data_IF_650257934939
#
_entry.id   IF_650257934939
#
_cell.length_a   1.000
_cell.length_b   1.000
_cell.length_c   1.000
_cell.angle_alpha   90.00
_cell.angle_beta   90.00
_cell.angle_gamma   90.00
#
_symmetry.space_group_name_H-M   'P 1'
#
loop_
_entity.id
_entity.type
_entity.pdbx_description
1 polymer ?
#
# COMPACT_ATOMS: atom_id res chain seq x y z
N UNK A 1 28.33 5.53 -16.02
CA UNK A 1 27.51 6.43 -17.21
C UNK A 1 26.39 7.03 -17.48
N UNK A 2 26.40 8.13 -17.72
CA UNK A 2 25.00 8.77 -17.52
C UNK A 2 24.17 8.44 -18.93
N UNK A 3 22.81 8.15 -18.59
CA UNK A 3 21.78 7.70 -19.83
C UNK A 3 20.75 8.84 -20.01
N UNK A 4 20.19 9.07 -21.01
CA UNK A 4 18.55 8.83 -20.99
C UNK A 4 17.60 8.36 -20.99
N UNK A 5 16.50 8.61 -20.04
CA UNK A 5 15.60 7.75 -19.65
C UNK A 5 14.14 8.73 -19.56
N UNK A 6 13.66 7.52 -20.29
CA UNK A 6 11.80 8.15 -20.71
C UNK A 6 10.87 7.95 -19.11
N UNK A 7 10.18 8.14 -18.72
CA UNK A 7 9.48 7.20 -17.42
C UNK A 7 8.22 7.48 -18.21
N UNK A 8 7.03 6.78 -18.17
CA UNK A 8 5.75 6.81 -18.66
C UNK A 8 5.35 6.45 -17.92
N UNK A 9 3.84 7.59 -17.07
CA UNK A 9 3.35 7.62 -16.33
C UNK A 9 3.72 8.83 -14.99
N UNK A 10 3.04 9.82 -14.72
CA UNK A 10 3.26 11.20 -13.63
C UNK A 10 2.87 10.84 -11.95
N UNK A 11 2.53 8.84 -12.21
CA UNK A 11 2.11 8.73 -10.87
C UNK A 11 3.48 8.26 -10.13
N UNK A 12 2.83 8.25 -8.34
CA UNK A 12 3.55 8.47 -7.70
C UNK A 12 4.70 7.10 -7.97
N UNK A 13 4.66 6.29 -8.50
CA UNK A 13 5.55 5.24 -8.70
C UNK A 13 6.91 5.98 -9.74
N UNK A 14 5.74 6.43 -10.58
CA UNK A 14 6.81 7.31 -12.01
C UNK A 14 7.55 8.21 -11.60
N UNK A 15 7.31 8.71 -10.43
CA UNK A 15 8.13 10.16 -9.63
C UNK A 15 9.33 9.84 -9.05
N UNK A 16 8.72 8.69 -7.88
CA UNK A 16 9.87 8.06 -7.11
C UNK A 16 10.78 7.48 -7.91
N UNK A 17 10.19 7.08 -9.24
CA UNK A 17 11.21 6.14 -10.17
C UNK A 17 12.32 7.48 -11.04
N UNK A 18 11.89 8.44 -11.03
CA UNK A 18 12.38 9.67 -11.64
C UNK A 18 13.35 10.39 -10.71
N UNK A 19 12.92 10.57 -9.18
CA UNK A 19 13.40 10.43 -8.50
C UNK A 19 14.85 9.99 -7.94
N UNK A 20 14.71 8.54 -8.20
CA UNK A 20 16.10 7.82 -8.01
C UNK A 20 17.19 7.71 -9.27
N UNK A 21 16.59 7.63 -10.30
CA UNK A 21 17.08 7.62 -11.60
C UNK A 21 17.67 8.97 -11.70
N UNK A 22 17.16 10.23 -11.63
CA UNK A 22 18.22 11.51 -11.45
C UNK A 22 19.13 11.52 -10.30
N UNK A 23 18.73 10.86 -9.03
CA UNK A 23 19.78 10.66 -8.18
C UNK A 23 21.01 10.37 -7.88
N UNK A 24 21.00 9.02 -9.40
CA UNK A 24 21.73 8.41 -9.70
C UNK A 24 22.90 9.33 -11.04
N UNK A 25 22.35 10.15 -11.61
CA UNK A 25 22.80 11.58 -12.40
C UNK A 25 22.71 10.98 -13.52
N UNK A 26 21.40 10.24 -13.73
CA UNK A 26 20.35 9.85 -14.85
C UNK A 26 19.63 11.35 -15.63
N UNK A 27 20.08 11.70 -17.34
CA UNK A 27 18.78 12.95 -17.48
C UNK A 27 17.27 12.08 -17.57
N UNK A 28 16.58 12.39 -16.69
CA UNK A 28 15.17 12.20 -16.98
C UNK A 28 13.88 13.13 -17.30
N UNK A 29 13.48 12.08 -18.23
CA UNK A 29 11.78 12.64 -18.86
C UNK A 29 10.37 11.81 -18.21
N UNK A 30 9.84 12.54 -17.88
CA UNK A 30 8.43 12.15 -17.07
C UNK A 30 7.84 12.67 -18.40
N UNK A 31 6.87 11.72 -18.75
CA UNK A 31 5.71 12.34 -19.59
C UNK A 31 4.50 11.46 -19.00
N UNK A 32 3.35 12.35 -19.20
CA UNK A 32 2.00 11.39 -18.61
C UNK A 32 1.14 12.47 -18.91
N UNK A 33 0.34 12.00 -19.49
CA UNK A 33 -0.92 11.73 -20.53
C UNK A 33 -2.11 12.94 -19.45
N UNK A 34 -2.22 13.40 -18.21
CA UNK A 34 -2.54 14.02 -17.37
C UNK A 34 -1.73 15.10 -16.69
N UNK A 35 -2.44 15.95 -16.17
CA UNK A 35 -2.12 16.76 -15.20
C UNK A 35 -0.96 16.18 -13.76
N UNK A 36 -1.45 15.38 -13.52
CA UNK A 36 -0.56 14.51 -12.52
C UNK A 36 -1.48 15.35 -11.19
N UNK A 37 -2.64 15.43 -10.92
CA UNK A 37 -3.58 16.41 -10.39
C UNK A 37 -4.82 15.62 -9.72
N UNK A 38 -5.12 14.19 -10.19
CA UNK A 38 -5.97 13.08 -9.86
C UNK A 38 -5.55 11.98 -10.28
N UNK A 39 -6.70 10.82 -10.34
CA UNK A 39 -6.09 9.51 -10.21
C UNK A 39 -5.71 8.60 -9.32
N UNK A 40 -5.37 7.18 -8.86
CA UNK A 40 -4.84 7.05 -7.64
C UNK A 40 -4.24 7.27 -6.98
N UNK A 41 -3.04 7.71 -7.53
CA UNK A 41 -1.96 8.38 -6.86
C UNK A 41 -2.06 9.46 -6.00
N UNK A 42 -3.16 10.49 -6.51
CA UNK A 42 -3.36 11.79 -5.94
C UNK A 42 -4.54 11.82 -4.56
N UNK A 43 -5.40 10.81 -4.91
CA UNK A 43 -6.64 10.75 -4.12
C UNK A 43 -6.41 9.23 -3.21
N UNK A 44 -5.68 8.40 -2.98
CA UNK A 44 -5.79 7.82 -2.00
C UNK A 44 -6.32 7.23 -0.75
N UNK A 45 -6.03 6.82 0.56
CA UNK A 45 -5.99 6.87 1.72
C UNK A 45 -4.74 7.36 2.33
N UNK A 46 -3.43 7.06 1.96
CA UNK A 46 -1.99 7.67 2.58
C UNK A 46 -1.40 6.65 2.69
N UNK A 47 -1.60 5.45 3.23
CA UNK A 47 -1.98 4.82 4.06
C UNK A 47 -0.70 3.80 3.58
N UNK A 48 0.55 3.83 4.38
CA UNK A 48 1.92 3.27 4.09
C UNK A 48 2.00 1.93 5.59
N UNK A 49 1.74 0.53 5.06
CA UNK A 49 1.35 -0.51 5.56
C UNK A 49 2.22 -1.49 5.33
N UNK A 50 3.92 -1.33 6.67
CA UNK A 50 4.06 -2.82 6.82
C UNK A 50 3.83 -3.66 7.28
N UNK A 51 2.35 -3.52 7.87
CA UNK A 51 1.91 -4.68 8.75
C UNK A 51 0.78 -5.85 7.62
N UNK A 52 1.18 -5.09 6.23
CA UNK A 52 -0.26 -5.97 5.42
C UNK A 52 0.77 -6.97 4.88
N UNK A 53 1.27 -7.84 5.46
CA UNK A 53 2.33 -8.84 4.80
C UNK A 53 2.12 -10.17 4.24
N UNK A 54 0.15 -10.40 4.38
CA UNK A 54 -0.33 -11.88 3.95
C UNK A 54 -0.83 -11.29 2.52
N UNK A 55 -0.02 -11.69 1.74
CA UNK A 55 -0.26 -12.01 -0.09
C UNK A 55 -2.20 -12.03 -0.22
N UNK A 56 -2.57 -11.36 -1.22
CA UNK A 56 -3.91 -11.59 -1.63
C UNK A 56 -4.11 -13.11 -2.16
N UNK A 57 -3.11 -13.91 -2.53
CA UNK A 57 -3.56 -14.83 -2.85
C UNK A 57 -3.61 -16.03 -1.76
N UNK A 58 -4.12 -15.81 -0.07
CA UNK A 58 -3.97 -16.45 1.12
C UNK A 58 -5.23 -17.62 0.87
N UNK A 59 -4.91 -18.34 1.66
CA UNK A 59 -5.70 -19.49 1.92
C UNK A 59 -6.95 -18.99 2.20
N UNK A 60 -8.52 -19.48 1.46
CA UNK A 60 -9.71 -18.86 1.66
C UNK A 60 -9.88 -18.26 0.43
N UNK A 61 -9.17 -16.95 0.12
CA UNK A 61 -9.48 -15.99 -0.88
C UNK A 61 -10.49 -16.54 -1.75
N UNK A 62 -10.30 -17.37 -1.98
CA UNK A 62 -11.22 -18.50 -3.45
C UNK A 62 -12.92 -18.09 -3.10
N UNK A 63 -13.09 -18.86 -1.59
CA UNK A 63 -14.32 -19.10 -1.02
C UNK A 63 -14.71 -17.40 -1.05
N UNK A 64 -13.97 -16.89 -0.33
CA UNK A 64 -14.65 -15.28 -0.81
C UNK A 64 -14.77 -14.82 -1.80
N UNK A 65 -13.79 -14.87 -3.08
CA UNK A 65 -13.96 -14.15 -4.01
C UNK A 65 -15.25 -15.19 -4.95
N UNK A 66 -15.29 -16.42 -4.65
CA UNK A 66 -16.66 -16.89 -5.45
C UNK A 66 -18.07 -15.98 -4.38
N UNK A 67 -18.11 -16.01 -3.03
CA UNK A 67 -19.28 -14.81 -2.54
C UNK A 67 -19.39 -13.68 -3.44
N UNK A 68 -18.24 -13.06 -3.52
CA UNK A 68 -18.15 -11.13 -4.21
C UNK A 68 -18.57 -11.87 -5.81
N UNK A 69 -18.26 -12.63 -6.47
CA UNK A 69 -18.64 -13.02 -8.04
C UNK A 69 -20.51 -12.91 -7.62
N UNK A 70 -21.05 -12.81 -6.75
CA UNK A 70 -22.28 -12.69 -6.74
C UNK A 70 -23.02 -11.56 -6.08
N UNK A 71 -22.05 -10.83 -5.85
CA UNK A 71 -22.19 -9.49 -5.26
C UNK A 71 -21.62 -8.73 -5.94
N UNK A 72 -22.49 -7.63 -6.81
CA UNK A 72 -21.88 -6.64 -7.79
C UNK A 72 -21.60 -5.14 -6.61
N UNK A 73 -21.86 -5.09 -5.35
CA UNK A 73 -21.32 -3.91 -4.71
C UNK A 73 -20.30 -4.77 -3.24
N UNK A 74 -19.97 -5.98 -4.23
CA UNK A 74 -18.39 -6.06 -3.05
C UNK A 74 -16.87 -5.62 -3.82
N UNK A 75 -16.41 -5.56 -2.12
CA UNK A 75 -14.94 -4.69 -2.38
C UNK A 75 -14.20 -4.94 -3.86
N UNK A 76 -14.53 -6.11 -4.10
CA UNK A 76 -13.41 -6.62 -5.45
C UNK A 76 -14.46 -7.54 -6.04
N UNK A 77 -15.59 -7.07 -6.64
CA UNK A 77 -16.26 -7.54 -7.86
C UNK A 77 -15.47 -8.10 -8.98
N UNK A 78 -15.54 -9.37 -9.59
CA UNK A 78 -14.85 -10.53 -10.52
C UNK A 78 -16.22 -10.84 -11.27
N UNK A 79 -15.88 -10.11 -12.46
CA UNK A 79 -17.28 -10.46 -13.25
C UNK A 79 -17.34 -12.04 -13.53
N UNK A 80 -18.42 -13.19 -13.21
CA UNK A 80 -18.12 -14.49 -13.59
C UNK A 80 -18.04 -14.26 -15.04
N UNK A 81 -17.47 -15.24 -16.12
CA UNK A 81 -17.24 -15.74 -17.02
C UNK A 81 -16.92 -16.92 -17.24
N UNK A 82 -17.71 -17.51 -18.16
CA UNK A 82 -16.82 -18.62 -18.89
C UNK A 82 -16.31 -19.47 -20.40
N UNK A 83 -15.35 -18.10 -20.17
CA UNK A 83 -14.14 -17.93 -21.20
C UNK A 83 -12.74 -19.15 -21.08
N UNK A 84 -12.45 -19.51 -21.42
CA UNK A 84 -11.19 -20.51 -21.07
C UNK A 84 -9.84 -19.87 -20.67
N UNK A 85 -9.34 -18.63 -20.69
CA UNK A 85 -8.04 -18.09 -20.40
C UNK A 85 -8.68 -17.22 -18.83
N UNK A 86 -10.16 -16.90 -18.49
CA UNK A 86 -10.89 -16.77 -16.91
C UNK A 86 -10.53 -18.43 -16.16
N UNK A 87 -11.10 -19.13 -17.07
CA UNK A 87 -11.03 -20.48 -16.18
C UNK A 87 -9.53 -20.88 -15.53
N UNK A 88 -8.95 -20.58 -16.06
CA UNK A 88 -6.83 -21.04 -16.47
C UNK A 88 -6.52 -20.15 -15.00
N UNK A 89 -6.84 -18.96 -15.18
CA UNK A 89 -6.39 -17.60 -14.47
C UNK A 89 -7.16 -18.44 -12.92
N UNK A 90 -8.21 -18.47 -12.93
CA UNK A 90 -8.87 -19.09 -11.67
C UNK A 90 -8.39 -20.27 -11.04
N UNK A 91 -8.22 -21.09 -12.06
CA UNK A 91 -7.06 -22.34 -11.69
C UNK A 91 -6.16 -22.06 -11.11
N UNK A 92 -5.48 -21.06 -12.13
CA UNK A 92 -3.77 -20.27 -11.29
C UNK A 92 -3.81 -20.27 -9.97
N UNK A 93 -5.25 -18.91 -9.74
CA UNK A 93 -4.45 -18.32 -8.71
C UNK A 93 -5.43 -19.03 -7.76
N UNK A 94 -5.99 -20.59 -7.71
CA UNK A 94 -6.65 -21.20 -6.76
C UNK A 94 -5.28 -22.06 -6.24
N UNK A 95 -4.22 -22.74 -7.08
CA UNK A 95 -3.13 -23.09 -6.59
C UNK A 95 -2.36 -22.23 -6.03
N UNK A 96 -2.34 -21.28 -6.47
CA UNK A 96 -1.52 -20.18 -5.60
C UNK A 96 -2.04 -19.80 -4.31
N UNK A 97 -3.01 -19.94 -3.73
CA UNK A 97 -3.73 -19.70 -2.01
C UNK A 97 -3.29 -20.90 -1.76
N UNK A 98 -2.18 -21.03 -1.33
CA UNK A 98 -1.30 -22.41 -0.68
C UNK A 98 -0.92 -21.89 0.51
N UNK A 99 -0.65 -22.16 1.91
CA UNK A 99 -0.34 -21.65 2.93
C UNK A 99 1.49 -21.63 2.76
N UNK A 100 1.71 -22.57 2.11
CA UNK A 100 3.48 -22.68 1.92
C UNK A 100 3.73 -21.56 0.77
N UNK A 101 3.37 -20.70 -0.08
CA UNK A 101 3.69 -19.87 -0.74
C UNK A 101 3.10 -18.13 0.04
N UNK A 102 2.38 -18.56 0.50
CA UNK A 102 2.08 -17.36 1.71
C UNK A 102 3.23 -16.97 2.71
N UNK A 103 3.83 -18.41 3.33
CA UNK A 103 4.99 -18.08 4.41
C UNK A 103 5.97 -17.65 3.22
N UNK A 104 6.31 -18.24 2.00
CA UNK A 104 7.48 -17.32 1.48
C UNK A 104 7.64 -16.12 1.08
N UNK A 105 6.20 -15.53 0.89
CA UNK A 105 5.89 -14.18 0.32
C UNK A 105 6.04 -13.15 1.29
N UNK A 106 5.68 -13.79 2.63
CA UNK A 106 5.45 -12.83 3.77
C UNK A 106 7.02 -11.88 4.21
N UNK A 107 8.50 -12.49 3.93
CA UNK A 107 9.47 -11.63 4.51
C UNK A 107 9.67 -10.90 3.82
N UNK A 108 9.23 -11.13 1.94
CA UNK A 108 9.81 -10.17 0.85
C UNK A 108 8.36 -9.33 0.92
N UNK A 109 7.34 -9.47 0.86
CA UNK A 109 6.35 -8.22 1.24
C UNK A 109 6.48 -7.33 2.38
N UNK A 110 6.75 -7.69 3.86
CA UNK A 110 7.91 -7.17 4.59
C UNK A 110 8.76 -6.25 4.23
N UNK A 111 9.67 -6.48 4.00
CA UNK A 111 10.82 -5.92 3.60
C UNK A 111 10.97 -5.05 2.72
N UNK A 112 9.90 -5.13 1.54
CA UNK A 112 9.48 -4.17 0.51
C UNK A 112 8.63 -3.12 0.92
N UNK A 113 7.99 -3.17 1.43
CA UNK A 113 7.02 -2.20 2.78
C UNK A 113 7.31 -1.32 3.79
N UNK A 114 8.45 -2.16 4.33
CA UNK A 114 9.69 -1.56 6.01
C UNK A 114 10.66 -0.81 4.85
N UNK A 115 11.27 -1.41 3.33
CA UNK A 115 12.07 -0.46 3.28
C UNK A 115 11.13 1.41 2.11
N UNK A 116 10.00 0.56 1.33
CA UNK A 116 9.40 1.46 1.09
C UNK A 116 8.91 2.94 2.17
N UNK A 117 8.57 2.34 3.38
CA UNK A 117 8.53 3.55 4.82
C UNK A 117 9.83 3.97 5.12
N UNK A 118 10.67 3.35 5.18
CA UNK A 118 12.20 4.13 5.18
C UNK A 118 12.24 5.53 4.34
N UNK A 119 12.36 5.25 2.57
CA UNK A 119 12.28 5.58 2.31
C UNK A 119 11.38 6.85 2.28
N UNK A 120 10.09 6.96 2.12
CA UNK A 120 9.30 8.08 2.53
C UNK A 120 10.06 9.03 3.63
N UNK A 121 10.37 8.86 4.68
CA UNK A 121 11.26 8.95 5.60
C UNK A 121 12.19 10.07 4.99
N UNK A 122 13.40 9.06 4.58
CA UNK A 122 14.39 9.32 3.54
C UNK A 122 14.25 10.60 3.12
N UNK A 123 13.42 10.80 2.18
CA UNK A 123 12.91 11.80 0.63
C UNK A 123 12.87 13.07 1.77
N UNK A 124 11.98 12.83 2.89
CA UNK A 124 11.36 14.07 3.22
C UNK A 124 12.19 14.93 3.88
N UNK A 125 13.42 13.79 4.93
CA UNK A 125 14.43 14.68 5.46
C UNK A 125 15.45 15.45 4.51
N UNK A 126 16.01 14.30 3.50
CA UNK A 126 17.31 14.70 2.48
C UNK A 126 17.00 16.08 1.78
N UNK A 127 15.43 16.13 1.01
CA UNK A 127 15.01 16.84 0.49
C UNK A 127 13.89 18.21 0.59
N UNK A 128 13.70 18.04 2.23
CA UNK A 128 13.60 18.87 3.22
C UNK A 128 12.18 18.96 2.77
N UNK A 129 11.47 18.02 1.94
CA UNK A 129 10.34 18.22 2.02
C UNK A 129 8.74 18.05 2.82
N UNK A 130 7.87 19.62 2.87
CA UNK A 130 6.72 19.37 3.35
C UNK A 130 5.85 19.82 3.11
N UNK A 131 5.45 17.83 3.24
CA UNK A 131 4.08 16.75 3.57
C UNK A 131 3.47 16.68 4.48
N UNK A 132 2.64 16.08 4.65
CA UNK A 132 2.04 15.26 6.03
C UNK A 132 2.83 13.62 5.95
N UNK A 133 3.14 13.48 6.69
CA UNK A 133 4.15 11.49 7.00
C UNK A 133 3.75 11.61 8.64
N UNK A 134 3.18 10.83 9.06
CA UNK A 134 3.24 10.60 10.58
C UNK A 134 3.29 9.18 10.41
N UNK A 135 4.40 8.74 11.66
CA UNK A 135 3.92 7.06 12.09
C UNK A 135 3.13 6.98 13.21
N UNK A 136 1.68 6.96 13.46
CA UNK A 136 0.69 6.62 14.45
C UNK A 136 0.00 5.64 14.58
N UNK A 137 0.75 4.52 13.00
CA UNK A 137 0.58 3.22 13.22
C UNK A 137 -1.46 2.79 12.87
N UNK A 138 -1.80 2.18 12.85
CA UNK A 138 -3.20 1.63 12.47
C UNK A 138 -4.07 0.82 13.66
N UNK A 139 -5.28 1.24 13.96
CA UNK A 139 -5.42 0.33 14.62
C UNK A 139 -7.41 -0.28 14.26
N UNK A 140 -6.89 -1.85 13.96
CA UNK A 140 -7.87 -2.40 13.06
C UNK A 140 -8.74 -2.69 14.52
N UNK A 141 -10.10 -2.23 14.37
CA UNK A 141 -11.15 -2.37 15.36
C UNK A 141 -12.01 -3.54 14.78
N UNK A 142 -12.08 -4.45 15.82
CA UNK A 142 -12.85 -6.04 15.81
C UNK A 142 -13.80 -5.44 16.47
N UNK A 143 -15.35 -5.75 15.57
CA UNK A 143 -16.51 -5.67 16.47
C UNK A 143 -17.06 -7.14 16.96
N UNK A 144 -16.48 -7.99 16.51
CA UNK A 144 -17.47 -10.00 16.89
C UNK A 144 -15.63 -10.10 17.36
N UNK A 145 -16.17 -11.27 18.44
CA UNK A 145 -14.98 -12.12 18.82
C UNK A 145 -14.12 -12.88 17.61
N UNK A 146 -15.56 -13.68 16.85
CA UNK A 146 -14.45 -14.29 15.76
C UNK A 146 -14.07 -13.33 14.88
N UNK A 147 -13.77 -12.04 14.58
CA UNK A 147 -13.26 -10.90 13.82
C UNK A 147 -11.87 -10.99 14.52
N UNK A 148 -12.00 -10.98 15.79
CA UNK A 148 -10.87 -10.77 17.00
C UNK A 148 -10.01 -11.92 17.05
N UNK A 149 -10.51 -12.96 16.91
CA UNK A 149 -9.62 -14.42 16.65
C UNK A 149 -8.86 -14.35 15.75
N UNK A 150 -9.67 -14.05 14.70
CA UNK A 150 -8.67 -14.23 12.84
C UNK A 150 -8.05 -13.06 13.12
N UNK A 151 -8.05 -11.62 13.12
CA UNK A 151 -7.05 -10.49 13.49
C UNK A 151 -5.69 -10.96 14.44
N UNK A 152 -6.49 -11.50 15.58
CA UNK A 152 -5.21 -11.50 16.41
C UNK A 152 -3.74 -12.98 16.10
N UNK A 153 -4.47 -13.71 15.15
CA UNK A 153 -3.78 -14.66 14.43
C UNK A 153 -2.89 -13.82 13.21
N UNK A 154 -3.55 -12.99 12.63
CA UNK A 154 -2.57 -12.23 11.71
C UNK A 154 -1.71 -11.62 12.44
N UNK A 155 -2.00 -10.71 14.19
CA UNK A 155 -1.18 -10.04 14.58
C UNK A 155 -0.19 -11.10 15.02
N UNK A 156 -0.09 -11.63 15.60
CA UNK A 156 1.17 -13.12 16.13
C UNK A 156 2.13 -13.50 15.06
N UNK A 157 1.70 -13.17 13.66
CA UNK A 157 2.53 -13.49 12.34
C UNK A 157 3.14 -12.40 12.40
N UNK A 158 2.71 -11.08 12.21
CA UNK A 158 3.21 -9.64 12.16
C UNK A 158 4.67 -9.73 13.31
N UNK A 159 3.84 -10.35 14.31
CA UNK A 159 4.61 -9.98 15.96
C UNK A 159 5.90 -11.07 15.38
N UNK A 160 6.07 -12.01 15.31
CA UNK A 160 6.77 -13.14 14.64
C UNK A 160 7.61 -12.54 13.65
N UNK A 161 7.80 -11.88 12.89
CA UNK A 161 8.22 -11.26 11.71
C UNK A 161 8.96 -9.96 12.37
N UNK A 162 8.92 -9.98 13.23
CA UNK A 162 9.48 -8.51 13.94
C UNK A 162 8.64 -6.97 13.79
N UNK A 163 7.35 -7.14 13.16
CA UNK A 163 6.07 -5.85 13.39
C UNK A 163 6.25 -5.06 14.59
N UNK A 164 6.46 -3.95 15.11
CA UNK A 164 5.29 -3.60 15.99
C UNK A 164 3.79 -3.88 16.24
N UNK A 165 3.66 -4.21 16.83
CA UNK A 165 1.83 -4.62 16.84
C UNK A 165 1.75 -5.20 18.33
N UNK A 166 0.58 -4.40 18.99
CA UNK A 166 0.09 -4.95 19.79
C UNK A 166 -1.54 -5.11 19.46
N UNK A 167 -2.21 -5.99 20.78
CA UNK A 167 -3.00 -7.12 20.74
C UNK A 167 -4.21 -5.76 22.01
N UNK A 168 -4.99 -5.10 21.73
CA UNK A 168 -5.94 -4.46 22.62
C UNK A 168 -7.39 -5.37 22.86
N UNK A 169 -7.76 -4.89 24.83
CA UNK A 169 -8.67 -5.53 24.74
C UNK A 169 -9.40 -3.95 24.91
N UNK A 170 -10.83 -3.89 25.37
CA UNK A 170 -11.35 -2.64 25.61
C UNK A 170 -10.88 -1.69 26.18
N UNK A 171 -10.85 -2.15 27.36
CA UNK A 171 -10.06 -1.21 28.11
C UNK A 171 -8.74 -0.51 27.70
N UNK A 172 -8.06 -1.20 27.20
CA UNK A 172 -6.55 -0.65 26.85
C UNK A 172 -7.26 0.19 25.31
N UNK A 173 -8.07 0.09 24.67
CA UNK A 173 -8.64 0.55 23.63
C UNK A 173 -8.89 2.37 24.10
N UNK A 174 -10.05 1.95 25.35
CA UNK A 174 -10.28 3.40 26.06
C UNK A 174 -9.29 3.97 26.54
N UNK A 175 -8.33 3.74 26.79
CA UNK A 175 -7.19 4.61 27.30
C UNK A 175 -6.50 5.09 26.22
N UNK A 176 -6.31 4.02 25.18
CA UNK A 176 -5.84 5.27 23.79
C UNK A 176 -6.48 5.96 23.04
N UNK A 177 -8.24 5.72 23.01
CA UNK A 177 -8.96 6.75 22.28
C UNK A 177 -9.86 6.91 23.71
N UNK A 178 -9.53 7.85 24.99
CA UNK A 178 -10.69 8.24 25.53
C UNK A 178 -11.53 8.66 25.24
N UNK A 179 -11.46 9.43 23.99
CA UNK A 179 -12.39 10.47 23.74
C UNK A 179 -13.50 10.36 22.58
N UNK A 180 -13.21 8.94 22.05
CA UNK A 180 -13.96 8.36 20.74
C UNK A 180 -14.63 7.25 21.72
N UNK A 181 -15.91 6.94 21.17
CA UNK A 181 -16.99 5.76 21.95
C UNK A 181 -16.50 4.78 20.29
N UNK A 182 -15.99 4.05 21.43
CA UNK A 182 -15.47 2.54 20.24
C UNK A 182 -16.39 1.51 20.55
N UNK A 183 -17.36 0.95 19.31
CA UNK A 183 -17.95 0.11 19.65
C UNK A 183 -17.25 -1.36 18.71
N UNK A 184 -16.70 -1.93 19.56
CA UNK A 184 -15.51 -3.00 19.33
C UNK A 184 -15.84 -4.10 20.80
N UNK A 185 -15.26 -5.43 20.38
CA UNK A 185 -14.81 -6.35 21.09
C UNK A 185 -12.78 -6.32 21.48
N UNK A 186 -12.45 -5.33 20.79
CA UNK A 186 -10.79 -5.00 20.82
C UNK A 186 -10.43 -4.92 20.00
N UNK A 187 -9.16 -4.87 19.30
CA UNK A 187 -8.36 -4.12 18.24
C UNK A 187 -6.96 -4.76 18.04
N UNK A 188 -5.96 -4.74 17.08
CA UNK A 188 -5.17 -4.67 16.88
C UNK A 188 -4.04 -3.34 16.70
N UNK A 189 -2.97 -3.26 17.20
CA UNK A 189 -2.83 -1.73 16.95
C UNK A 189 -1.14 -2.05 16.20
N UNK A 190 -1.41 -1.97 15.26
CA UNK A 190 0.15 -2.10 13.97
C UNK A 190 0.69 -1.34 14.29
N UNK A 191 1.67 -0.47 14.71
CA UNK A 191 2.35 0.31 15.25
C UNK A 191 3.49 1.03 14.19
N UNK A 192 3.61 -0.09 13.74
CA UNK A 192 4.80 -0.08 12.56
C UNK A 192 4.25 0.06 11.06
N UNK A 193 2.86 0.90 10.74
CA UNK A 193 2.25 1.74 9.97
C UNK A 193 2.50 2.96 10.27
N UNK A 194 2.51 3.65 8.71
CA UNK A 194 1.98 5.36 8.92
C UNK A 194 1.15 5.79 7.71
N UNK A 195 0.99 7.18 7.86
CA UNK A 195 0.01 7.71 6.95
C UNK A 195 0.55 9.10 5.88
N UNK A 196 0.09 9.01 4.72
CA UNK A 196 0.70 10.44 4.46
C UNK A 196 -0.74 11.11 3.63
N UNK A 197 -0.45 12.64 3.80
CA UNK A 197 -1.54 12.87 2.38
C UNK A 197 -0.99 12.87 1.08
N UNK A 198 -1.30 12.32 0.37
CA UNK A 198 -1.01 11.94 -1.07
C UNK A 198 -0.83 12.61 -1.90
N UNK A 199 -1.80 13.71 -2.36
CA UNK A 199 -1.74 15.15 -3.15
C UNK A 199 -0.68 16.08 -2.07
N UNK A 200 -0.47 16.17 -1.09
CA UNK A 200 1.03 16.75 -0.74
C UNK A 200 1.94 16.36 -1.39
N UNK A 201 2.17 15.13 -0.85
CA UNK A 201 3.64 14.39 -1.54
C UNK A 201 3.64 14.79 -3.00
N UNK A 202 3.09 14.56 -3.73
CA UNK A 202 2.83 14.57 -5.06
C UNK A 202 3.25 15.08 -5.54
N UNK A 203 2.41 17.00 -4.89
CA UNK A 203 2.79 18.36 -4.89
C UNK A 203 4.17 18.95 -5.24
N UNK A 204 4.71 18.46 -3.95
CA UNK A 204 6.21 18.27 -3.54
C UNK A 204 7.42 17.42 -4.26
N UNK A 205 6.93 15.90 -4.22
CA UNK A 205 7.78 15.51 -5.37
C UNK A 205 7.70 16.17 -6.87
N UNK A 206 6.91 16.56 -7.18
CA UNK A 206 6.68 17.07 -8.69
C UNK A 206 7.54 18.14 -8.68
N UNK A 207 7.43 19.12 -7.50
CA UNK A 207 8.44 20.80 -7.48
C UNK A 207 10.06 20.21 -7.28
N UNK A 208 9.65 19.33 -6.66
CA UNK A 208 11.87 18.81 -6.27
C UNK A 208 12.30 18.39 -7.41
N UNK A 209 11.33 17.40 -8.25
CA UNK A 209 12.00 17.07 -9.58
C UNK A 209 12.13 17.91 -10.89
N UNK A 210 11.35 19.19 -10.97
CA UNK A 210 11.61 20.15 -11.66
C UNK A 210 12.71 20.97 -11.67
N UNK A 211 12.73 21.24 -9.94
CA UNK A 211 14.26 21.57 -9.16
C UNK A 211 15.47 20.80 -10.01
N UNK A 212 15.49 19.81 -9.41
CA UNK A 212 16.52 18.84 -9.89
C UNK A 212 17.00 18.40 -11.40
N UNK A 213 16.27 19.55 -12.14
CA UNK A 213 16.26 19.68 -13.84
C UNK A 213 15.67 18.03 -14.63
N UNK A 214 14.55 17.44 -13.95
CA UNK A 214 14.31 16.45 -14.84
C UNK A 214 13.07 17.06 -14.94
N UNK A 215 12.55 16.71 -16.60
CA UNK A 215 11.96 17.52 -17.35
C UNK A 215 10.46 16.58 -17.45
N UNK A 216 9.35 17.84 -17.20
CA UNK A 216 8.02 17.02 -17.39
C UNK A 216 7.13 17.56 -18.83
N UNK A 217 6.60 16.66 -18.99
CA UNK A 217 6.12 16.47 -19.64
C UNK A 217 4.45 15.94 -19.36
N UNK A 218 3.28 17.07 -19.18
CA UNK A 218 1.96 16.76 -18.86
C UNK A 218 1.02 17.10 -19.77
N UNK A 219 0.11 16.28 -19.75
CA UNK A 219 -1.13 16.42 -20.80
C UNK A 219 -0.52 15.77 -21.84
N UNK A 220 0.32 14.60 -22.12
CA UNK A 220 1.13 14.53 -22.98
C UNK A 220 0.88 12.60 -23.12
N UNK A 221 0.47 12.37 -24.32
CA UNK A 221 0.35 10.89 -24.41
C UNK A 221 1.10 10.25 -25.02
N UNK A 222 1.76 9.09 -25.04
CA UNK A 222 2.49 8.45 -25.57
C UNK A 222 1.45 7.52 -26.92
N UNK A 223 1.61 7.67 -27.50
CA UNK A 223 1.36 6.46 -29.10
C UNK A 223 2.21 5.31 -29.46
#
# INVERSE_FOLDING_TARGET
>A
MQKEVIVIGGGIIGLCSAYYLQKEGHKVTVIDQSNMDYGASYVNAGYISPSHIIPLSAPGTMKKGLKWMFNPSSPLYIKPRLDSDFLKWVWAFNKSCHPKHVKKAIPAIKDITLLSQKLYHEIKTVEQLNFQLEDKGLLMLCKTEKMLEEEVKTAHLAITEGLETKILNTAELKQLEPNVSIDAVGAIYYKCDSHSTPHEFMREMKALLIKKGVTIFSNEKVE
#
